data_IF_216634304488
#
_entry.id   IF_216634304488
#
_cell.length_a   1.000
_cell.length_b   1.000
_cell.length_c   1.000
_cell.angle_alpha   90.00
_cell.angle_beta   90.00
_cell.angle_gamma   90.00
#
_symmetry.space_group_name_H-M   'P 1'
#
loop_
_entity.id
_entity.type
_entity.pdbx_description
1 polymer ?
#
# COMPACT_ATOMS: atom_id res chain seq x y z
N UNK A 1 23.35 4.94 -6.98
CA UNK A 1 21.91 5.02 -6.95
C UNK A 1 21.46 6.17 -7.84
N UNK A 2 21.29 6.18 -8.97
CA UNK A 2 20.38 7.14 -9.66
C UNK A 2 19.23 7.98 -8.26
N UNK A 3 19.50 9.08 -7.72
CA UNK A 3 18.21 9.91 -7.23
C UNK A 3 17.63 10.73 -7.94
N UNK A 4 15.93 10.26 -7.83
CA UNK A 4 15.64 10.90 -8.83
C UNK A 4 14.33 11.84 -7.81
N UNK A 5 14.93 11.68 -6.72
CA UNK A 5 13.79 12.59 -5.98
C UNK A 5 14.02 13.87 -6.20
N UNK A 6 14.96 14.60 -7.20
CA UNK A 6 15.46 15.95 -7.49
C UNK A 6 14.49 16.34 -8.72
N UNK A 7 14.02 15.48 -9.10
CA UNK A 7 12.80 15.18 -10.35
C UNK A 7 11.07 15.60 -9.64
N UNK A 8 10.90 14.45 -8.85
CA UNK A 8 9.71 14.36 -8.36
C UNK A 8 9.39 15.22 -6.94
N UNK A 9 10.43 15.20 -6.44
CA UNK A 9 10.29 16.44 -5.10
C UNK A 9 9.55 17.76 -5.27
N UNK A 10 10.13 18.59 -6.51
CA UNK A 10 9.55 19.73 -6.75
C UNK A 10 8.36 19.23 -7.05
N UNK A 11 7.56 18.85 -7.63
CA UNK A 11 6.63 18.43 -7.96
C UNK A 11 5.27 18.43 -6.77
N UNK A 12 5.83 17.54 -6.01
CA UNK A 12 4.99 17.37 -4.83
C UNK A 12 5.02 18.20 -3.83
N UNK A 13 6.76 19.60 -3.34
CA UNK A 13 6.37 20.59 -3.21
C UNK A 13 5.90 21.90 -3.63
N UNK A 14 5.92 21.70 -4.90
CA UNK A 14 4.84 23.28 -5.30
C UNK A 14 3.49 22.96 -5.57
N UNK A 15 3.08 21.98 -5.11
CA UNK A 15 1.57 22.03 -5.41
C UNK A 15 0.70 22.97 -4.27
N UNK A 16 -0.05 23.90 -4.76
CA UNK A 16 -1.34 24.60 -4.39
C UNK A 16 -2.20 24.53 -4.30
N UNK A 17 -3.23 24.16 -3.31
CA UNK A 17 -4.85 24.14 -3.16
C UNK A 17 -5.29 25.43 -2.74
N UNK A 18 -6.10 25.84 -3.17
CA UNK A 18 -6.56 27.34 -3.45
C UNK A 18 -7.03 27.22 -2.21
N UNK A 19 -8.19 26.29 -2.03
CA UNK A 19 -8.97 25.71 -0.60
C UNK A 19 -7.79 25.43 0.80
N UNK A 20 -7.14 25.75 0.41
CA UNK A 20 -5.30 25.58 1.50
C UNK A 20 -5.35 26.26 2.24
N UNK A 21 -5.67 27.67 2.61
CA UNK A 21 -4.82 29.24 2.52
C UNK A 21 -4.12 28.79 4.38
N UNK A 22 -2.70 28.71 4.33
CA UNK A 22 -1.70 28.44 5.23
C UNK A 22 -1.21 27.23 5.64
N UNK A 23 -1.53 26.64 4.59
CA UNK A 23 -0.82 25.13 4.88
C UNK A 23 0.64 25.02 3.87
N UNK A 24 1.55 26.29 3.77
CA UNK A 24 2.60 26.63 3.22
C UNK A 24 3.75 25.54 3.60
N UNK A 25 3.36 24.66 5.01
CA UNK A 25 4.27 23.77 5.29
C UNK A 25 4.04 22.49 4.88
N UNK A 26 2.96 21.80 4.45
CA UNK A 26 2.00 20.93 4.32
C UNK A 26 2.57 20.23 2.43
N UNK A 27 3.17 18.41 2.51
CA UNK A 27 2.39 18.41 1.31
C UNK A 27 1.36 17.71 1.03
N UNK A 28 0.35 18.45 -0.19
CA UNK A 28 -0.57 17.54 -0.27
C UNK A 28 -0.61 16.46 -0.90
N UNK A 29 -1.52 15.55 -1.03
CA UNK A 29 -1.44 14.32 -1.52
C UNK A 29 -1.89 14.75 -2.98
N UNK A 30 -0.70 14.06 -3.88
CA UNK A 30 -0.91 13.76 -5.42
C UNK A 30 -1.53 12.50 -5.97
N UNK A 31 -2.79 12.56 -6.56
CA UNK A 31 -3.22 11.59 -6.95
C UNK A 31 -2.50 11.31 -8.97
N UNK A 32 -2.20 11.65 -8.89
CA UNK A 32 -1.95 12.40 -10.76
C UNK A 32 -0.81 11.50 -11.13
N UNK A 33 -0.71 10.68 -10.63
CA UNK A 33 1.17 9.73 -10.94
C UNK A 33 2.23 10.20 -10.04
N UNK A 34 2.05 10.76 -8.62
CA UNK A 34 3.44 11.30 -7.85
C UNK A 34 2.47 10.71 -6.05
N UNK A 35 1.53 9.64 -6.42
CA UNK A 35 0.95 9.26 -5.07
C UNK A 35 0.66 7.67 -5.56
N UNK A 36 0.69 7.42 -4.20
CA UNK A 36 0.81 5.73 -2.93
C UNK A 36 -0.37 4.87 -4.10
N UNK A 37 -1.98 5.82 -4.87
CA UNK A 37 -2.61 5.19 -5.28
C UNK A 37 -1.99 4.55 -6.90
N UNK A 38 -0.72 5.31 -7.45
CA UNK A 38 -0.36 4.61 -8.54
C UNK A 38 0.59 3.59 -8.37
N UNK A 39 0.73 3.18 -7.26
CA UNK A 39 2.07 1.92 -6.89
C UNK A 39 1.46 0.58 -7.44
N UNK A 40 -0.09 0.45 -7.04
CA UNK A 40 -0.79 -0.98 -8.16
C UNK A 40 -1.20 -0.91 -9.38
N UNK A 41 -1.52 0.25 -10.01
CA UNK A 41 -1.50 0.39 -11.31
C UNK A 41 0.12 0.24 -11.62
N UNK A 42 1.13 0.24 -10.99
CA UNK A 42 2.53 0.13 -12.01
C UNK A 42 2.92 -1.26 -11.54
N UNK A 43 2.37 -1.85 -10.49
CA UNK A 43 2.62 -3.36 -10.25
C UNK A 43 1.63 -3.73 -11.54
N UNK A 44 0.25 -3.73 -11.80
CA UNK A 44 -0.12 -4.41 -12.63
C UNK A 44 0.02 -4.30 -14.13
N UNK A 45 0.75 -2.97 -14.61
CA UNK A 45 1.22 -2.92 -15.58
C UNK A 45 2.71 -3.82 -15.67
N UNK A 46 3.31 -3.56 -14.48
CA UNK A 46 4.32 -4.54 -14.92
C UNK A 46 4.36 -6.23 -15.10
N UNK A 47 3.30 -6.15 -14.36
CA UNK A 47 3.27 -8.09 -14.88
C UNK A 47 2.04 -7.78 -16.20
N UNK A 48 1.69 -7.08 -16.75
CA UNK A 48 0.97 -6.95 -17.86
C UNK A 48 -0.70 -7.32 -17.59
N UNK A 49 -1.49 -6.96 -16.37
CA UNK A 49 -2.28 -7.41 -15.62
C UNK A 49 -3.21 -6.45 -15.96
N UNK A 50 -4.31 -6.87 -15.69
CA UNK A 50 -5.59 -5.28 -15.82
C UNK A 50 -5.78 -3.93 -15.70
N UNK A 51 -6.20 -2.76 -16.74
CA UNK A 51 -6.19 -1.70 -16.95
C UNK A 51 -6.97 -1.01 -15.68
N UNK A 52 -6.30 -0.45 -14.78
CA UNK A 52 -7.00 0.59 -13.45
C UNK A 52 -7.18 1.38 -13.75
N UNK A 53 -8.01 2.04 -13.14
CA UNK A 53 -8.75 3.44 -13.48
C UNK A 53 -7.90 4.80 -12.71
N UNK A 54 -7.16 4.27 -11.78
CA UNK A 54 -6.39 5.24 -11.44
C UNK A 54 -5.38 5.64 -12.04
N UNK A 55 -4.79 6.71 -12.31
CA UNK A 55 -3.04 7.41 -13.52
C UNK A 55 -1.82 5.88 -12.94
N UNK A 56 -1.28 5.81 -13.71
CA UNK A 56 0.05 5.39 -13.59
C UNK A 56 1.14 6.00 -12.78
N UNK A 57 2.41 5.75 -12.70
CA UNK A 57 3.14 6.74 -12.04
C UNK A 57 3.35 7.30 -13.23
N UNK A 58 3.92 8.96 -13.00
CA UNK A 58 4.48 9.28 -13.97
C UNK A 58 5.54 9.10 -14.58
N UNK A 59 5.34 9.50 -15.99
CA UNK A 59 6.68 8.89 -17.17
C UNK A 59 8.19 8.62 -16.35
N UNK A 60 8.13 10.12 -16.02
CA UNK A 60 9.72 10.05 -15.38
C UNK A 60 9.99 8.87 -14.34
N UNK A 61 8.75 8.39 -13.46
CA UNK A 61 9.31 7.06 -12.60
C UNK A 61 9.08 5.82 -13.47
N UNK A 62 7.74 5.66 -14.34
CA UNK A 62 7.79 4.73 -14.98
C UNK A 62 8.29 4.33 -15.87
N UNK A 63 9.31 4.89 -16.37
CA UNK A 63 10.03 4.88 -17.81
C UNK A 63 11.09 4.45 -17.07
N UNK A 64 11.71 4.24 -16.05
CA UNK A 64 12.90 3.59 -15.07
C UNK A 64 12.54 2.46 -13.99
N UNK A 65 11.57 2.05 -14.35
CA UNK A 65 10.96 0.23 -13.88
C UNK A 65 10.87 -0.85 -14.37
N UNK A 66 11.26 -0.45 -16.28
CA UNK A 66 10.95 -1.18 -17.18
C UNK A 66 9.86 -1.87 -17.48
N UNK A 67 10.15 -2.65 -18.48
CA UNK A 67 8.45 -3.31 -18.64
C UNK A 67 8.30 -4.93 -18.77
N UNK A 68 7.45 -5.55 -18.07
CA UNK A 68 7.08 -7.33 -18.30
C UNK A 68 8.29 -7.75 -17.37
N UNK A 69 7.46 -7.89 -16.38
CA UNK A 69 8.02 -9.13 -15.36
C UNK A 69 7.19 -10.28 -14.93
N UNK A 70 7.99 -11.37 -14.86
CA UNK A 70 7.06 -12.20 -14.23
C UNK A 70 7.00 -12.47 -12.72
N UNK A 71 7.87 -11.85 -11.96
CA UNK A 71 7.15 -11.31 -10.38
C UNK A 71 7.25 -10.34 -10.08
N UNK A 72 6.75 -9.94 -9.08
CA UNK A 72 6.97 -8.18 -8.82
C UNK A 72 6.70 -8.47 -7.46
N UNK A 73 7.89 -7.96 -6.53
CA UNK A 73 7.77 -7.87 -5.19
C UNK A 73 7.45 -6.66 -4.66
N UNK A 74 6.61 -6.17 -3.92
CA UNK A 74 5.94 -4.94 -3.48
C UNK A 74 6.13 -5.11 -1.60
N UNK A 75 7.57 -4.26 -1.14
CA UNK A 75 7.88 -4.39 0.09
C UNK A 75 7.24 -2.99 0.81
N UNK A 76 6.17 -3.10 1.66
CA UNK A 76 5.93 -1.98 2.58
C UNK A 76 6.67 -1.88 3.74
N UNK A 77 7.16 -0.59 4.26
CA UNK A 77 7.70 -0.29 5.47
C UNK A 77 7.26 0.54 5.98
N UNK A 78 5.96 0.22 6.73
CA UNK A 78 4.81 1.53 7.18
C UNK A 78 5.70 2.48 8.32
N UNK A 79 5.19 3.40 8.38
CA UNK A 79 5.69 5.00 9.33
C UNK A 79 7.56 5.03 8.82
N UNK A 80 7.69 4.59 7.75
CA UNK A 80 9.19 5.52 7.08
C UNK A 80 8.86 6.20 6.10
N UNK A 81 9.15 7.54 6.55
CA UNK A 81 8.53 8.77 5.57
C UNK A 81 10.42 9.00 5.09
N UNK A 82 10.36 9.89 3.87
CA UNK A 82 11.11 10.16 2.91
C UNK A 82 12.39 10.62 3.93
N UNK A 83 12.42 11.85 4.59
CA UNK A 83 13.21 12.49 5.48
C UNK A 83 14.05 11.80 6.64
N UNK A 84 13.16 10.72 6.98
CA UNK A 84 13.55 9.52 8.02
C UNK A 84 14.99 8.66 6.86
N UNK A 85 14.20 8.19 5.78
CA UNK A 85 15.32 7.26 5.25
C UNK A 85 16.04 8.09 4.68
N UNK A 86 16.25 9.35 4.21
CA UNK A 86 17.12 9.65 4.15
C UNK A 86 18.38 10.29 5.55
N UNK A 87 17.90 10.17 6.84
CA UNK A 87 18.34 10.58 7.72
C UNK A 87 18.69 9.29 8.18
N UNK A 88 18.48 8.11 8.23
CA UNK A 88 18.95 6.96 8.09
C UNK A 88 20.29 6.65 6.94
N UNK A 89 20.28 6.66 5.89
CA UNK A 89 21.17 6.80 5.33
C UNK A 89 22.47 7.33 5.44
N UNK A 90 22.02 8.69 5.70
CA UNK A 90 23.78 9.44 6.16
C UNK A 90 24.00 8.94 7.28
N UNK A 91 23.63 8.41 7.76
CA UNK A 91 24.18 7.66 9.58
C UNK A 91 24.46 6.69 9.04
N UNK A 92 24.47 5.92 8.05
CA UNK A 92 25.00 4.18 7.24
C UNK A 92 24.21 3.18 7.69
N UNK A 93 23.02 3.39 8.28
CA UNK A 93 22.10 2.29 8.31
C UNK A 93 21.72 1.76 7.63
N UNK A 94 21.79 2.41 6.59
CA UNK A 94 20.80 1.82 4.87
C UNK A 94 21.97 1.33 4.24
N UNK A 95 23.12 1.13 4.52
CA UNK A 95 24.15 0.91 3.44
C UNK A 95 23.95 -0.30 2.17
N UNK A 96 23.55 -1.44 2.78
CA UNK A 96 22.72 -2.55 1.98
C UNK A 96 22.07 -1.68 0.91
N UNK A 97 21.39 -0.92 0.86
CA UNK A 97 20.33 -0.04 -0.23
C UNK A 97 21.41 0.97 -1.12
N UNK A 98 22.58 1.77 -0.40
CA UNK A 98 23.49 2.52 -0.80
C UNK A 98 24.59 1.71 -1.58
N UNK A 99 24.49 0.32 -1.44
CA UNK A 99 25.88 -0.38 -2.19
C UNK A 99 25.02 -1.31 -3.55
N UNK A 100 23.59 -1.77 -3.11
CA UNK A 100 23.26 -2.82 -4.01
C UNK A 100 22.27 -1.91 -5.11
N UNK A 101 22.36 -0.31 -4.91
CA UNK A 101 21.06 0.18 -5.71
C UNK A 101 21.64 0.84 -7.27
N UNK A 102 23.06 0.13 -7.42
CA UNK A 102 23.71 0.63 -9.18
C UNK A 102 22.41 0.49 -10.16
N UNK A 103 21.36 -0.66 -9.99
CA UNK A 103 20.45 -1.01 -10.87
C UNK A 103 19.12 -0.38 -10.33
N UNK A 104 18.94 0.32 -8.71
CA UNK A 104 17.60 0.96 -8.37
C UNK A 104 17.92 2.73 -8.74
N UNK A 105 16.04 3.30 -8.32
CA UNK A 105 16.02 4.32 -8.58
C UNK A 105 15.39 4.75 -7.07
N UNK A 106 15.50 5.85 -6.44
CA UNK A 106 15.04 6.40 -5.62
C UNK A 106 14.03 7.53 -6.28
N UNK A 107 12.82 7.63 -5.50
CA UNK A 107 11.65 8.26 -5.90
C UNK A 107 10.79 9.13 -4.72
N UNK A 108 10.46 10.32 -5.02
CA UNK A 108 9.64 10.39 -3.89
C UNK A 108 7.96 10.21 -4.18
N UNK A 109 6.84 9.82 -3.00
CA UNK A 109 5.51 10.12 -3.59
C UNK A 109 4.69 10.66 -2.62
N UNK A 110 3.86 11.00 -3.07
CA UNK A 110 3.10 11.52 -1.53
C UNK A 110 2.06 9.97 -1.07
N UNK A 111 2.14 9.81 0.30
CA UNK A 111 0.90 9.61 0.55
C UNK A 111 -0.61 9.94 0.51
N UNK A 112 -1.68 9.36 0.82
CA UNK A 112 -3.23 10.04 0.76
C UNK A 112 -3.16 10.67 1.62
N UNK A 113 -4.57 11.52 1.77
CA UNK A 113 -4.61 12.10 2.61
C UNK A 113 -6.30 11.68 3.47
N UNK A 114 -6.74 11.51 4.74
CA UNK A 114 -5.79 11.22 5.70
C UNK A 114 -4.49 10.10 5.50
N UNK A 115 -3.21 10.27 5.76
CA UNK A 115 -2.32 9.14 5.73
C UNK A 115 -1.97 8.02 6.78
N UNK A 116 -3.31 7.44 7.18
CA UNK A 116 -3.42 6.87 8.52
C UNK A 116 -2.89 5.27 7.73
N UNK A 117 -2.54 4.37 8.07
CA UNK A 117 -2.27 3.11 7.87
C UNK A 117 -3.66 2.06 7.30
N UNK A 118 -4.53 2.20 7.84
CA UNK A 118 -5.73 1.81 7.30
C UNK A 118 -6.49 2.62 6.02
N UNK A 119 -6.16 3.92 5.49
CA UNK A 119 -6.45 4.48 4.61
C UNK A 119 -5.15 4.36 3.32
N UNK A 120 -4.20 4.42 3.82
CA UNK A 120 -2.69 3.81 2.89
C UNK A 120 -3.01 2.21 2.61
N UNK A 121 -3.24 1.72 3.47
CA UNK A 121 -3.31 0.35 2.88
C UNK A 121 -4.41 0.16 1.96
N UNK A 122 -5.82 0.63 2.47
CA UNK A 122 -6.84 0.03 1.24
C UNK A 122 -6.46 0.82 0.28
N UNK A 123 -5.89 2.20 -0.33
CA UNK A 123 -5.26 2.85 -1.92
C UNK A 123 -4.39 1.70 -2.25
N UNK A 124 -3.82 0.61 -1.33
CA UNK A 124 -2.88 -0.18 -2.07
C UNK A 124 -3.37 -1.80 -2.41
N UNK A 125 -4.52 -1.87 -1.45
CA UNK A 125 -5.19 -3.10 -1.65
C UNK A 125 -5.72 -2.68 -2.76
N UNK A 126 -6.77 -1.01 -2.87
CA UNK A 126 -7.88 -1.63 -4.33
C UNK A 126 -7.39 -0.39 -5.10
N UNK A 127 -6.01 0.03 -5.45
CA UNK A 127 -5.46 0.84 -6.71
C UNK A 127 -6.64 1.98 -6.41
N UNK A 128 -7.15 2.68 -5.67
CA UNK A 128 -8.12 3.72 -5.57
C UNK A 128 -7.92 4.69 -4.57
N UNK A 129 -8.67 5.78 -5.25
CA UNK A 129 -8.21 7.03 -3.67
C UNK A 129 -9.42 7.09 -2.27
N UNK A 130 -9.15 7.46 -1.45
CA UNK A 130 -9.77 7.70 -0.31
C UNK A 130 -11.11 7.92 -0.51
N UNK A 131 -11.42 9.26 -1.48
CA UNK A 131 -12.80 9.26 -1.92
C UNK A 131 -13.47 8.29 -2.40
N UNK A 132 -13.03 7.41 -3.41
CA UNK A 132 -13.26 6.82 -3.61
C UNK A 132 -14.01 5.07 -3.28
N UNK A 133 -12.76 4.72 -2.43
CA UNK A 133 -12.66 3.69 -1.66
C UNK A 133 -13.56 3.84 -0.23
N UNK A 134 -13.95 5.18 0.24
CA UNK A 134 -13.87 5.84 1.51
C UNK A 134 -13.87 4.89 2.95
N UNK A 135 -12.64 4.55 3.01
CA UNK A 135 -12.04 3.95 4.27
C UNK A 135 -10.92 5.46 4.30
N UNK A 136 -11.06 6.04 5.44
CA UNK A 136 -10.58 7.37 5.84
C UNK A 136 -9.85 7.65 7.09
N UNK A 137 -10.20 6.67 7.74
CA UNK A 137 -9.21 6.51 9.00
C UNK A 137 -9.27 5.49 9.87
N UNK A 138 -8.56 5.61 11.04
CA UNK A 138 -8.31 4.22 11.91
C UNK A 138 -9.34 4.30 12.93
N UNK A 139 -10.22 5.32 13.07
CA UNK A 139 -11.56 5.14 13.82
C UNK A 139 -12.62 5.77 12.98
N UNK A 140 -13.55 4.93 12.78
CA UNK A 140 -14.81 5.10 11.59
C UNK A 140 -15.95 5.13 12.24
N UNK A 141 -16.89 6.24 12.05
CA UNK A 141 -18.30 6.02 12.38
C UNK A 141 -19.22 5.06 11.20
N UNK A 142 -19.44 4.14 11.84
CA UNK A 142 -20.02 3.02 10.65
C UNK A 142 -21.91 3.56 11.20
N UNK A 143 -22.69 3.92 10.60
CA UNK A 143 -23.73 4.42 10.84
C UNK A 143 -24.79 3.57 11.09
N UNK A 144 -24.45 2.24 10.10
CA UNK A 144 -25.40 1.12 9.87
C UNK A 144 -25.09 0.33 11.32
N UNK A 145 -24.48 0.76 12.49
CA UNK A 145 -24.01 0.07 13.61
C UNK A 145 -23.95 0.92 14.25
N UNK A 146 -24.38 2.26 14.21
CA UNK A 146 -24.34 3.48 15.61
C UNK A 146 -23.06 3.43 16.40
N UNK A 147 -22.20 3.14 15.46
CA UNK A 147 -21.01 3.09 16.65
C UNK A 147 -19.68 3.64 15.96
N UNK A 148 -18.77 3.92 16.61
CA UNK A 148 -17.32 4.48 16.22
C UNK A 148 -16.47 3.16 16.75
N UNK A 149 -15.72 2.57 15.47
CA UNK A 149 -14.80 1.60 15.25
C UNK A 149 -13.28 1.63 15.26
N UNK A 150 -12.64 0.44 15.69
CA UNK A 150 -11.07 0.60 15.09
C UNK A 150 -11.19 -0.23 13.51
N UNK A 151 -10.84 0.41 13.19
CA UNK A 151 -10.60 0.45 11.39
C UNK A 151 -9.84 -0.72 11.07
N UNK A 152 -8.71 -1.10 12.01
CA UNK A 152 -8.05 -2.44 11.59
C UNK A 152 -8.44 -3.50 11.86
N UNK A 153 -8.91 -3.38 13.52
CA UNK A 153 -9.29 -4.73 13.83
C UNK A 153 -10.95 -5.14 13.92
N UNK A 154 -11.54 -4.30 13.20
CA UNK A 154 -12.96 -4.04 13.52
C UNK A 154 -13.92 -4.71 14.21
N UNK A 155 -13.92 -3.53 15.21
CA UNK A 155 -14.09 -3.58 16.85
C UNK A 155 -14.80 -2.40 16.90
N UNK A 156 -15.75 -2.29 18.14
CA UNK A 156 -16.27 -1.02 18.66
C UNK A 156 -14.69 -0.40 19.52
N UNK A 157 -14.78 0.61 19.24
CA UNK A 157 -13.77 1.71 20.12
C UNK A 157 -13.69 1.67 22.06
N UNK A 158 -15.27 1.16 21.98
CA UNK A 158 -15.49 1.42 23.33
C UNK A 158 -15.41 0.07 23.86
N UNK A 159 -14.99 -1.30 23.50
CA UNK A 159 -14.08 -2.22 23.77
C UNK A 159 -12.98 -2.97 22.85
N UNK A 160 -11.83 -1.90 23.95
CA UNK A 160 -10.81 -2.59 23.46
C UNK A 160 -10.53 -3.91 23.67
N UNK A 161 -9.85 -5.16 22.87
CA UNK A 161 -9.90 -5.80 22.64
C UNK A 161 -11.13 -6.86 22.71
N UNK A 162 -11.99 -6.35 21.81
CA UNK A 162 -12.92 -7.34 21.30
C UNK A 162 -12.63 -7.47 19.71
N UNK A 163 -11.81 -8.20 19.25
CA UNK A 163 -11.51 -8.28 18.24
C UNK A 163 -12.37 -9.32 17.49
N UNK A 164 -12.90 -8.82 16.21
CA UNK A 164 -13.53 -8.98 15.34
C UNK A 164 -15.02 -8.78 16.41
N UNK A 165 -15.48 -8.12 16.81
CA UNK A 165 -16.67 -7.84 17.38
C UNK A 165 -17.81 -7.66 16.27
N UNK A 166 -17.21 -6.56 14.96
CA UNK A 166 -18.57 -6.29 14.61
C UNK A 166 -18.96 -7.58 13.42
N UNK A 167 -17.86 -8.67 12.98
CA UNK A 167 -18.04 -9.95 12.33
C UNK A 167 -19.29 -10.78 13.23
N UNK A 168 -19.13 -10.76 14.80
CA UNK A 168 -19.94 -11.28 15.44
C UNK A 168 -21.64 -10.44 15.52
N UNK A 169 -21.42 -9.06 14.87
CA UNK A 169 -22.20 -8.30 14.71
C UNK A 169 -23.37 -8.56 13.44
N UNK A 170 -22.43 -9.58 12.74
CA UNK A 170 -23.38 -9.89 11.59
C UNK A 170 -22.39 -8.70 10.07
N UNK A 171 -21.54 -7.98 10.56
CA UNK A 171 -20.45 -7.28 9.79
C UNK A 171 -19.19 -8.41 8.92
N UNK A 172 -19.46 -8.08 6.99
CA UNK A 172 -18.85 -9.21 6.05
C UNK A 172 -17.49 -7.81 6.01
N UNK A 173 -16.65 -8.12 6.41
CA UNK A 173 -15.03 -7.00 5.83
C UNK A 173 -15.27 -7.24 4.35
N UNK A 174 -15.34 -8.20 3.98
CA UNK A 174 -14.88 -8.59 2.43
C UNK A 174 -16.09 -8.29 1.23
N UNK A 175 -17.21 -7.78 2.42
CA UNK A 175 -18.13 -7.05 1.54
C UNK A 175 -18.65 -5.39 1.49
N UNK A 176 -17.48 -5.19 2.38
CA UNK A 176 -17.68 -3.48 2.79
C UNK A 176 -17.41 -2.33 1.91
N UNK A 177 -16.25 -2.92 1.20
CA UNK A 177 -15.41 -1.54 0.17
C UNK A 177 -16.57 -1.23 -0.94
N UNK A 178 -17.39 -2.13 -1.66
CA UNK A 178 -17.96 -2.04 -3.02
C UNK A 178 -17.21 -1.92 -4.28
N UNK A 179 -16.29 -1.85 -3.96
CA UNK A 179 -14.88 -2.32 -4.67
C UNK A 179 -14.00 -3.41 -5.04
N UNK A 180 -13.40 -3.73 -6.03
CA UNK A 180 -12.98 -4.94 -6.02
C UNK A 180 -11.41 -4.36 -5.55
N UNK A 181 -10.67 -5.73 -5.19
CA UNK A 181 -9.03 -5.77 -4.51
C UNK A 181 -8.32 -6.19 -5.54
N UNK A 182 -7.55 -5.30 -5.61
CA UNK A 182 -6.13 -5.81 -6.24
C UNK A 182 -6.36 -7.59 -6.89
N UNK A 183 -5.95 -8.09 -5.35
CA UNK A 183 -6.19 -9.27 -5.73
C UNK A 183 -7.20 -10.45 -6.35
N UNK A 184 -8.34 -9.99 -6.51
CA UNK A 184 -9.73 -10.20 -7.01
C UNK A 184 -9.26 -9.49 -8.17
N UNK A 185 -8.67 -8.71 -8.90
CA UNK A 185 -8.53 -8.39 -10.32
C UNK A 185 -7.47 -8.64 -10.94
N UNK A 186 -6.71 -9.27 -10.20
CA UNK A 186 -5.22 -10.18 -10.06
C UNK A 186 -5.65 -11.60 -11.03
N UNK A 187 -6.32 -11.95 -9.79
CA UNK A 187 -7.03 -13.27 -9.99
C UNK A 187 -7.81 -13.84 -11.37
N UNK A 188 -8.62 -12.42 -11.44
CA UNK A 188 -9.54 -12.93 -12.48
C UNK A 188 -8.45 -12.86 -13.82
N UNK A 189 -7.10 -12.09 -13.70
CA UNK A 189 -6.43 -12.17 -14.53
C UNK A 189 -5.63 -12.87 -15.14
N UNK A 190 -5.55 -13.94 -14.18
CA UNK A 190 -4.86 -15.26 -14.09
C UNK A 190 -3.45 -14.73 -13.64
N UNK A 191 -3.43 -13.49 -12.94
CA UNK A 191 -2.48 -13.26 -12.01
C UNK A 191 -2.21 -13.81 -10.39
N UNK A 192 -1.42 -14.73 -9.84
CA UNK A 192 -1.42 -15.54 -8.44
C UNK A 192 -0.85 -13.78 -8.05
N UNK A 193 -1.80 -13.78 -6.64
CA UNK A 193 -1.32 -13.10 -5.45
C UNK A 193 -0.74 -13.32 -4.19
N UNK A 194 0.29 -12.85 -3.47
CA UNK A 194 0.69 -13.75 -2.08
C UNK A 194 0.41 -12.05 -1.48
N UNK A 195 0.32 -12.42 -0.30
CA UNK A 195 0.68 -11.65 1.03
C UNK A 195 1.47 -11.93 1.93
N UNK A 196 2.22 -11.51 2.53
CA UNK A 196 3.79 -12.11 3.67
C UNK A 196 2.76 -11.01 4.79
N UNK A 197 2.19 -11.12 6.16
CA UNK A 197 2.13 -10.41 7.32
C UNK A 197 2.30 -11.17 8.21
N UNK A 198 2.64 -10.37 9.33
CA UNK A 198 3.15 -10.75 10.97
C UNK A 198 1.47 -11.82 11.30
N UNK A 199 2.12 -12.80 11.70
CA UNK A 199 0.59 -13.83 12.22
C UNK A 199 -0.73 -13.51 12.90
N UNK A 200 0.25 -11.98 14.27
CA UNK A 200 -0.97 -11.21 14.55
C UNK A 200 -2.18 -10.34 13.76
N UNK A 201 -1.79 -10.19 12.99
CA UNK A 201 -2.97 -9.38 12.10
C UNK A 201 -3.49 -9.78 10.45
N UNK A 202 -2.73 -10.80 10.56
CA UNK A 202 -3.06 -11.76 8.66
C UNK A 202 -4.65 -12.33 8.88
N UNK A 203 -5.25 -12.24 10.16
CA UNK A 203 -6.59 -12.58 10.16
C UNK A 203 -7.49 -11.01 10.72
N UNK A 204 -6.58 -9.63 10.86
CA UNK A 204 -7.72 -8.95 11.34
C UNK A 204 -8.60 -8.06 10.40
N UNK A 205 -9.48 -7.49 10.57
CA UNK A 205 -11.05 -7.20 9.85
C UNK A 205 -10.53 -6.51 8.91
N UNK A 206 -9.21 -5.50 8.90
CA UNK A 206 -8.85 -5.10 7.69
C UNK A 206 -8.34 -6.02 6.24
N UNK A 207 -7.21 -6.85 7.08
CA UNK A 207 -6.49 -7.92 6.25
C UNK A 207 -7.54 -8.99 5.26
N UNK A 208 -8.54 -9.30 6.01
CA UNK A 208 -9.30 -9.65 5.83
C UNK A 208 -10.46 -9.31 4.61
N UNK A 209 -10.54 -7.72 4.77
CA UNK A 209 -11.23 -7.44 3.53
C UNK A 209 -10.36 -7.32 2.16
N UNK A 210 -8.97 -6.89 2.69
CA UNK A 210 -8.15 -6.53 1.63
C UNK A 210 -7.23 -7.80 1.01
N UNK A 211 -7.12 -9.05 1.52
CA UNK A 211 -6.32 -10.15 0.81
C UNK A 211 -7.36 -10.96 0.22
N UNK A 212 -8.92 -10.49 -0.07
CA UNK A 212 -9.14 -11.35 -1.35
C UNK A 212 -8.56 -11.74 -2.44
N UNK A 213 -8.84 -12.81 -2.30
CA UNK A 213 -8.26 -13.77 -3.42
C UNK A 213 -6.92 -13.68 -3.50
N UNK A 214 -6.45 -13.53 -2.16
CA UNK A 214 -4.90 -13.81 -2.33
C UNK A 214 -4.00 -14.84 -1.41
N UNK A 215 -3.32 -14.93 -1.76
CA UNK A 215 -2.57 -16.47 -0.52
C UNK A 215 -1.90 -15.55 0.26
N UNK A 216 -2.64 -15.74 1.75
CA UNK A 216 -1.69 -14.82 2.83
C UNK A 216 -0.73 -16.30 3.55
N UNK A 217 0.29 -15.03 3.66
CA UNK A 217 1.26 -16.43 4.36
C UNK A 217 1.84 -15.36 6.01
N UNK A 218 1.67 -16.08 7.10
CA UNK A 218 1.61 -15.53 8.36
C UNK A 218 3.28 -16.19 8.49
N UNK A 219 3.72 -14.72 9.00
CA UNK A 219 5.30 -15.32 9.94
C UNK A 219 5.26 -14.48 11.30
N UNK A 220 6.13 -15.35 11.91
CA UNK A 220 6.47 -14.76 13.29
C UNK A 220 7.98 -13.69 13.29
N UNK A 221 8.64 -14.54 12.65
CA UNK A 221 10.12 -13.67 12.51
C UNK A 221 10.17 -13.23 11.38
N UNK A 222 11.12 -12.25 10.68
CA UNK A 222 11.30 -11.48 9.49
C UNK A 222 12.32 -12.60 9.21
N UNK A 223 13.24 -13.59 9.35
CA UNK A 223 13.77 -14.48 8.84
C UNK A 223 12.73 -15.50 8.47
N UNK A 224 11.45 -15.87 8.95
CA UNK A 224 10.81 -16.88 8.30
C UNK A 224 10.38 -16.03 7.15
N UNK A 225 10.25 -14.97 6.66
CA UNK A 225 9.16 -14.28 6.05
C UNK A 225 9.94 -14.12 4.35
N UNK A 226 11.48 -14.40 5.03
CA UNK A 226 12.56 -13.97 3.62
C UNK A 226 12.61 -15.33 3.42
N UNK A 227 12.66 -16.59 4.24
CA UNK A 227 12.47 -17.97 3.74
C UNK A 227 11.34 -18.39 2.76
N UNK A 228 10.62 -17.96 2.94
CA UNK A 228 8.95 -18.19 2.74
C UNK A 228 8.91 -18.00 1.53
N UNK A 229 9.60 -16.20 0.89
CA UNK A 229 9.58 -15.61 0.10
C UNK A 229 10.80 -16.12 -1.17
N UNK A 230 11.66 -16.09 -0.39
CA UNK A 230 12.38 -17.03 -1.70
C UNK A 230 12.13 -18.36 -1.76
N UNK A 231 11.43 -19.17 -0.92
CA UNK A 231 11.24 -20.58 -1.57
C UNK A 231 10.03 -20.38 -2.66
N UNK A 232 8.85 -19.61 -1.70
CA UNK A 232 7.92 -19.20 -3.22
C UNK A 232 8.76 -18.58 -4.55
N UNK A 233 9.64 -17.87 -4.83
CA UNK A 233 9.98 -17.43 -5.71
C UNK A 233 10.86 -18.48 -6.79
N UNK A 234 11.26 -19.20 -5.62
CA UNK A 234 12.29 -20.96 -6.62
C UNK A 234 11.34 -21.52 -7.49
N UNK A 235 10.12 -22.00 -7.15
CA UNK A 235 8.54 -22.10 -7.17
C UNK A 235 8.53 -21.99 -8.61
N UNK A 236 8.42 -20.52 -8.55
CA UNK A 236 7.90 -20.47 -9.93
C UNK A 236 9.42 -19.66 -11.18
N UNK A 237 10.20 -19.45 -10.91
CA UNK A 237 11.74 -19.11 -11.17
C UNK A 237 11.89 -20.35 -12.47
N UNK A 238 11.03 -21.66 -12.68
CA UNK A 238 11.67 -22.82 -13.58
C UNK A 238 10.04 -23.37 -14.46
N UNK A 239 9.44 -22.50 -14.96
CA UNK A 239 8.50 -22.29 -15.41
C UNK A 239 8.50 -21.52 -16.97
#
# INVERSE_FOLDING_TARGET
MPDYADLTLPTLLNRHDPLVNGAGDFVLPNYDGYGLSSIPVMVSTLLGGPLLQTPNLAPQISDQLGQHYQNVVLILVDALGYDHFLRLMAQGYAEFWRENLPQAGLFTLSSVCPSTTATALTTLWTGTEPSTHGYIGYEMWLKEYSMTINSILHCPTSFIGDNGGLQRAGFIPEQFLGISTIGELFSNAGIESHAFLPYTIGNSGLSRMHMQQTNLHGYVAESDLWADLRDLLNLHCGK
#
